data_IF_015617806715
#
_entry.id   IF_015617806715
#
_cell.length_a   1.000
_cell.length_b   1.000
_cell.length_c   1.000
_cell.angle_alpha   90.00
_cell.angle_beta   90.00
_cell.angle_gamma   90.00
#
_symmetry.space_group_name_H-M   'P 1'
#
loop_
_entity.id
_entity.type
_entity.pdbx_description
1 polymer ?
#
# COMPACT_ATOMS: atom_id res chain seq x y z
N UNK A 1 -26.42 -14.30 -6.54
CA UNK A 1 -25.22 -15.04 -6.55
C UNK A 1 -24.15 -13.50 -7.03
N UNK A 2 -23.67 -12.81 -6.25
CA UNK A 2 -23.09 -11.77 -6.87
C UNK A 2 -21.96 -11.73 -7.05
N UNK A 3 -21.31 -12.11 -7.75
CA UNK A 3 -19.63 -12.07 -7.82
C UNK A 3 -18.74 -11.18 -7.60
N UNK A 4 -18.16 -11.60 -6.15
CA UNK A 4 -17.16 -10.20 -5.97
C UNK A 4 -15.97 -10.31 -6.31
N UNK A 5 -15.91 -10.04 -8.01
CA UNK A 5 -14.66 -10.52 -8.30
C UNK A 5 -13.58 -9.22 -7.88
N UNK A 6 -12.40 -9.83 -7.33
CA UNK A 6 -11.64 -9.08 -6.62
C UNK A 6 -10.57 -8.12 -7.61
N UNK A 7 -11.39 -6.56 -7.51
CA UNK A 7 -10.49 -5.71 -8.70
C UNK A 7 -9.14 -5.86 -8.00
N UNK A 8 -7.98 -6.14 -8.86
CA UNK A 8 -6.53 -5.95 -8.39
C UNK A 8 -6.80 -4.50 -8.79
N UNK A 9 -6.31 -3.87 -7.79
CA UNK A 9 -5.87 -1.91 -7.45
C UNK A 9 -4.84 -1.73 -8.68
N UNK A 10 -4.21 -2.39 -9.29
CA UNK A 10 -3.11 -2.07 -9.92
C UNK A 10 -3.51 -2.19 -11.28
N UNK A 11 -4.88 -3.00 -11.48
CA UNK A 11 -5.11 -2.80 -13.64
C UNK A 11 -5.17 -1.38 -13.99
N UNK A 12 -4.79 -0.24 -13.38
CA UNK A 12 -4.37 0.66 -14.65
C UNK A 12 -5.18 0.94 -15.58
N UNK A 13 -4.74 0.68 -16.71
CA UNK A 13 -5.28 1.65 -17.78
C UNK A 13 -6.17 0.39 -18.94
N UNK A 14 -6.36 -0.50 -18.12
CA UNK A 14 -7.40 -2.26 -18.78
C UNK A 14 -8.10 -1.82 -18.06
N UNK A 15 -9.28 -2.62 -18.93
CA UNK A 15 -10.32 -3.10 -18.47
C UNK A 15 -10.15 -4.28 -18.27
N UNK A 16 -9.47 -5.03 -19.04
CA UNK A 16 -9.57 -6.75 -19.24
C UNK A 16 -8.33 -6.95 -17.98
N UNK A 17 -8.27 -8.16 -17.45
CA UNK A 17 -7.71 -8.77 -16.21
C UNK A 17 -6.26 -9.07 -16.70
N UNK A 18 -4.84 -8.68 -16.27
CA UNK A 18 -3.50 -8.98 -16.37
C UNK A 18 -3.78 -10.54 -16.62
N UNK A 19 -2.79 -10.61 -17.42
CA UNK A 19 -2.71 -12.38 -17.44
C UNK A 19 -1.86 -13.08 -16.26
N UNK A 20 -2.04 -14.30 -15.93
CA UNK A 20 -0.79 -14.67 -14.87
C UNK A 20 0.52 -14.81 -15.13
N UNK A 21 0.56 -15.09 -16.34
CA UNK A 21 2.35 -14.99 -16.54
C UNK A 21 2.50 -14.01 -16.63
N UNK A 22 2.27 -12.53 -16.43
CA UNK A 22 2.69 -11.54 -16.44
C UNK A 22 2.89 -11.02 -14.76
N UNK A 23 1.67 -11.23 -14.40
CA UNK A 23 1.83 -11.31 -12.58
C UNK A 23 3.14 -11.98 -12.45
N UNK A 24 2.94 -13.13 -12.40
CA UNK A 24 3.81 -13.90 -12.08
C UNK A 24 5.31 -13.22 -12.30
N UNK A 25 5.62 -12.99 -13.40
CA UNK A 25 7.05 -12.60 -14.21
C UNK A 25 7.35 -11.00 -13.07
N UNK A 26 6.22 -10.35 -12.88
CA UNK A 26 6.33 -9.03 -12.34
C UNK A 26 6.08 -8.85 -11.09
N UNK A 27 6.00 -10.19 -10.32
CA UNK A 27 5.72 -10.16 -9.02
C UNK A 27 7.24 -9.46 -8.19
N UNK A 28 7.33 -9.03 -7.65
CA UNK A 28 8.72 -8.89 -6.87
C UNK A 28 8.70 -9.18 -5.47
N UNK A 29 7.59 -9.52 -4.52
CA UNK A 29 7.54 -9.59 -3.17
C UNK A 29 8.12 -10.25 -2.33
N UNK A 30 8.46 -11.75 -3.15
CA UNK A 30 9.52 -12.71 -2.78
C UNK A 30 10.93 -11.97 -2.31
N UNK A 31 11.28 -11.12 -3.03
CA UNK A 31 12.56 -10.29 -2.82
C UNK A 31 11.94 -9.26 -2.04
N UNK A 32 11.11 -8.44 -2.49
CA UNK A 32 11.23 -6.61 -2.11
C UNK A 32 10.74 -7.03 -0.29
N UNK A 33 9.88 -8.00 0.01
CA UNK A 33 9.47 -8.16 1.57
C UNK A 33 10.69 -7.90 2.42
N UNK A 34 12.20 -7.99 2.68
CA UNK A 34 12.91 -7.62 3.42
C UNK A 34 12.76 -6.36 3.61
N UNK A 35 12.59 -5.51 2.89
CA UNK A 35 12.06 -3.86 3.02
C UNK A 35 11.52 -3.54 3.96
N UNK A 36 10.53 -4.17 4.50
CA UNK A 36 9.60 -3.62 4.66
C UNK A 36 9.28 -3.09 6.07
N UNK A 37 10.65 -3.01 6.98
CA UNK A 37 11.24 -1.95 7.58
C UNK A 37 11.33 -0.72 7.34
N UNK A 38 12.12 -0.63 6.04
CA UNK A 38 12.22 0.87 5.53
C UNK A 38 10.98 1.05 5.04
N UNK A 39 10.26 0.50 4.54
CA UNK A 39 8.45 0.84 3.90
C UNK A 39 8.00 1.64 4.86
N UNK A 40 7.97 1.15 6.42
CA UNK A 40 6.83 1.42 7.43
C UNK A 40 8.00 2.90 7.82
N UNK A 41 9.33 2.81 8.01
CA UNK A 41 9.88 4.03 8.43
C UNK A 41 9.45 5.33 7.32
N UNK A 42 9.20 4.85 6.13
CA UNK A 42 9.38 5.69 5.21
C UNK A 42 7.84 6.22 5.31
N UNK A 43 6.77 5.28 5.20
CA UNK A 43 5.54 5.73 5.49
C UNK A 43 4.92 6.86 6.75
N UNK A 44 5.58 6.33 7.66
CA UNK A 44 5.53 6.93 9.05
C UNK A 44 6.30 8.34 9.22
N UNK A 45 7.58 8.46 8.20
CA UNK A 45 8.41 10.09 7.80
C UNK A 45 7.12 11.04 7.17
N UNK A 46 6.38 10.09 6.05
CA UNK A 46 5.64 10.97 5.22
C UNK A 46 4.05 11.54 5.61
N UNK A 47 3.43 10.57 6.54
CA UNK A 47 2.19 10.93 7.18
C UNK A 47 2.85 12.18 8.04
N UNK A 48 3.75 12.30 8.88
CA UNK A 48 3.82 13.28 9.37
C UNK A 48 4.34 14.47 9.31
N UNK A 49 4.95 14.46 7.89
CA UNK A 49 4.98 15.41 6.83
C UNK A 49 3.76 16.02 6.41
N UNK A 50 2.11 14.65 6.16
CA UNK A 50 1.70 15.34 5.59
C UNK A 50 0.42 16.20 6.85
N UNK A 51 0.74 15.65 7.97
CA UNK A 51 0.13 15.99 9.02
C UNK A 51 0.57 17.48 9.43
N UNK A 52 1.97 17.84 9.08
CA UNK A 52 2.78 19.13 9.87
C UNK A 52 2.31 19.94 7.97
N UNK A 53 1.64 19.74 7.12
CA UNK A 53 1.06 20.50 6.06
C UNK A 53 -0.11 20.94 6.12
N UNK A 54 -1.12 20.39 7.01
CA UNK A 54 -2.45 20.50 7.14
C UNK A 54 -2.80 19.34 6.00
N UNK A 55 -2.68 18.65 5.43
CA UNK A 55 -3.07 17.77 4.36
C UNK A 55 -3.94 16.85 5.05
N UNK A 56 -3.62 16.19 6.30
CA UNK A 56 -4.56 15.34 7.52
C UNK A 56 -4.39 15.27 8.31
N UNK A 57 -5.51 15.67 9.63
CA UNK A 57 -5.42 15.97 10.33
C UNK A 57 -4.60 14.81 11.93
N UNK A 58 -4.24 15.75 12.64
CA UNK A 58 -3.50 15.27 13.47
C UNK A 58 -3.82 13.81 14.42
N UNK A 59 -5.55 13.21 14.62
CA UNK A 59 -5.96 12.30 14.75
C UNK A 59 -5.46 11.00 13.74
N UNK A 60 -6.01 11.14 12.58
CA UNK A 60 -5.47 10.30 11.15
C UNK A 60 -4.21 10.27 11.38
N UNK A 61 -3.06 10.87 11.73
CA UNK A 61 -1.51 10.71 11.82
C UNK A 61 -1.59 9.75 12.79
N UNK A 62 -2.33 9.89 14.23
CA UNK A 62 -1.94 8.97 15.37
C UNK A 62 -2.96 7.66 15.59
N UNK A 63 -3.47 7.86 14.12
CA UNK A 63 -4.56 6.50 14.09
C UNK A 63 -2.90 5.56 12.59
N UNK A 64 -2.64 6.45 11.84
CA UNK A 64 -1.73 5.65 11.28
C UNK A 64 -0.11 5.44 11.82
N UNK A 65 0.03 5.99 12.82
CA UNK A 65 1.54 5.35 13.94
C UNK A 65 0.88 4.22 14.73
N UNK A 66 -0.64 4.30 15.40
CA UNK A 66 -0.96 3.05 16.00
C UNK A 66 -0.97 1.83 15.24
N UNK A 67 -1.31 2.00 14.07
CA UNK A 67 -1.43 0.96 13.03
C UNK A 67 -0.32 0.81 12.61
N UNK A 68 0.81 1.35 12.70
CA UNK A 68 2.42 0.86 11.84
C UNK A 68 3.06 0.09 12.89
N UNK A 69 2.52 0.31 14.67
CA UNK A 69 3.35 0.19 15.53
C UNK A 69 3.16 -1.40 16.30
N UNK A 70 1.85 -1.75 15.33
CA UNK A 70 1.69 -3.23 15.88
C UNK A 70 2.51 -4.76 14.55
N UNK A 71 3.02 -4.22 14.16
CA UNK A 71 3.90 -5.06 13.13
C UNK A 71 5.04 -5.63 13.79
#
# INVERSE_FOLDING_TARGET
MTSNATQYTWAGRFSEPVSDLVKRYTASVDFDQRMWRQDIRGSLAHARMLAKQGIIAAADLADIERGMAVV
#
